data_IF_448653071451
#
_entry.id   IF_448653071451
#
_cell.length_a   1.000
_cell.length_b   1.000
_cell.length_c   1.000
_cell.angle_alpha   90.00
_cell.angle_beta   90.00
_cell.angle_gamma   90.00
#
_symmetry.space_group_name_H-M   'P 1'
#
loop_
_entity.id
_entity.type
_entity.pdbx_description
1 polymer ?
#
# COMPACT_ATOMS: atom_id res chain seq x y z
N UNK A 1 21.45 3.73 -2.33
CA UNK A 1 20.40 2.50 -1.75
C UNK A 1 20.01 1.70 -3.04
N UNK A 2 20.31 0.72 -3.16
CA UNK A 2 19.73 -0.28 -4.13
C UNK A 2 18.44 -0.80 -4.41
N UNK A 3 17.94 -0.42 -5.49
CA UNK A 3 16.62 -0.73 -6.13
C UNK A 3 15.70 -1.75 -5.46
N UNK A 4 14.52 -1.02 -5.06
CA UNK A 4 13.62 -2.33 -4.38
C UNK A 4 12.64 -2.53 -5.13
N UNK A 5 12.33 -3.97 -5.49
CA UNK A 5 11.25 -4.78 -6.64
C UNK A 5 10.23 -4.59 -5.52
N UNK A 6 9.27 -4.04 -6.61
CA UNK A 6 7.59 -3.52 -5.98
C UNK A 6 6.66 -4.20 -6.87
N UNK A 7 5.56 -4.62 -6.04
CA UNK A 7 4.18 -4.67 -6.61
C UNK A 7 3.11 -3.59 -6.20
N UNK A 8 2.41 -3.15 -7.62
CA UNK A 8 1.45 -1.94 -6.92
C UNK A 8 -0.27 -3.07 -7.30
N UNK A 9 -0.75 -2.84 -6.18
CA UNK A 9 -1.94 -3.61 -5.94
C UNK A 9 -3.38 -2.63 -5.87
N UNK A 10 -4.01 -2.32 -7.20
CA UNK A 10 -5.17 -1.60 -6.74
C UNK A 10 -6.39 -2.46 -6.51
N UNK A 11 -7.31 -2.01 -5.84
CA UNK A 11 -8.23 -3.25 -4.92
C UNK A 11 -9.84 -2.19 -5.02
N UNK A 12 -10.33 -2.80 -6.13
CA UNK A 12 -11.36 -1.40 -6.42
C UNK A 12 -12.26 -2.84 -7.17
N UNK A 13 -13.99 -2.64 -7.13
CA UNK A 13 -14.63 -3.21 -7.76
C UNK A 13 -15.08 -2.48 -9.31
N UNK A 14 -14.48 -1.67 -8.83
CA UNK A 14 -14.94 -0.37 -10.61
C UNK A 14 -13.89 0.33 -11.20
N UNK A 15 -13.12 -0.20 -10.49
CA UNK A 15 -11.58 0.45 -11.65
C UNK A 15 -11.03 -0.16 -12.55
N UNK A 16 -10.77 0.75 -13.88
CA UNK A 16 -10.04 -0.12 -14.96
C UNK A 16 -8.89 0.46 -15.12
N UNK A 17 -8.10 -0.10 -16.02
CA UNK A 17 -6.51 0.46 -16.06
C UNK A 17 -6.79 2.09 -16.57
N UNK A 18 -7.68 2.26 -17.44
CA UNK A 18 -7.89 3.62 -17.47
C UNK A 18 -8.31 4.63 -16.58
N UNK A 19 -8.63 3.96 -15.61
CA UNK A 19 -9.63 5.03 -14.78
C UNK A 19 -8.47 4.52 -13.06
N UNK A 20 -7.80 3.86 -13.57
CA UNK A 20 -6.76 3.87 -12.20
C UNK A 20 -6.19 4.69 -11.67
N UNK A 21 -6.08 6.04 -11.62
CA UNK A 21 -5.58 7.01 -11.28
C UNK A 21 -4.66 6.76 -10.27
N UNK A 22 -5.07 5.87 -9.07
CA UNK A 22 -3.96 6.32 -8.14
C UNK A 22 -3.09 5.26 -8.45
N UNK A 23 -3.23 4.14 -8.95
CA UNK A 23 -2.11 2.88 -8.87
C UNK A 23 -1.19 3.57 -9.72
N UNK A 24 -1.28 3.79 -10.86
CA UNK A 24 -1.03 4.70 -11.61
C UNK A 24 0.66 6.11 -11.28
N UNK A 25 -0.01 6.67 -10.56
CA UNK A 25 0.54 7.52 -9.60
C UNK A 25 1.36 6.72 -8.54
N UNK A 26 1.00 5.81 -8.11
CA UNK A 26 2.09 4.96 -7.57
C UNK A 26 3.30 4.22 -8.02
N UNK A 27 2.75 3.59 -9.42
CA UNK A 27 4.35 3.09 -10.34
C UNK A 27 4.87 4.53 -10.47
N UNK A 28 4.31 5.11 -11.11
CA UNK A 28 4.98 6.57 -11.71
C UNK A 28 6.20 7.08 -10.21
N UNK A 29 5.86 7.16 -9.31
CA UNK A 29 6.73 7.51 -8.23
C UNK A 29 7.52 6.35 -8.06
N UNK A 30 7.07 5.49 -8.13
CA UNK A 30 8.40 4.53 -7.81
C UNK A 30 9.65 4.38 -8.67
N UNK A 31 8.73 4.54 -10.01
CA UNK A 31 10.06 4.36 -10.86
C UNK A 31 11.02 5.86 -10.96
N UNK A 32 10.30 6.50 -10.57
CA UNK A 32 10.75 8.18 -10.54
C UNK A 32 11.82 8.35 -9.38
N UNK A 33 11.64 7.42 -8.02
CA UNK A 33 12.48 7.16 -7.55
C UNK A 33 13.86 5.94 -7.67
N UNK A 34 13.56 5.33 -9.04
CA UNK A 34 14.71 4.57 -9.58
C UNK A 34 14.40 3.71 -8.54
N UNK A 35 13.25 2.88 -8.14
CA UNK A 35 12.89 1.40 -7.93
C UNK A 35 12.21 1.02 -8.88
N UNK A 36 12.24 -0.31 -9.14
CA UNK A 36 11.70 -1.23 -9.98
C UNK A 36 9.88 -1.83 -9.83
N UNK A 37 8.76 -1.54 -10.55
CA UNK A 37 7.73 -2.26 -10.51
C UNK A 37 7.58 -3.53 -11.10
N UNK A 38 7.61 -5.24 -10.66
CA UNK A 38 7.78 -5.62 -11.30
C UNK A 38 6.07 -6.32 -11.78
N UNK A 39 5.31 -5.72 -10.61
CA UNK A 39 3.75 -6.19 -11.12
C UNK A 39 3.03 -5.57 -10.85
N UNK A 40 1.61 -4.88 -11.95
CA UNK A 40 0.59 -4.20 -11.51
C UNK A 40 -0.64 -5.07 -11.80
N UNK A 41 -1.29 -4.76 -10.75
CA UNK A 41 -2.90 -5.27 -11.02
C UNK A 41 -3.57 -4.98 -10.27
N UNK A 42 -4.88 -5.12 -11.19
CA UNK A 42 -6.67 -4.59 -10.11
C UNK A 42 -7.02 -5.82 -10.09
N UNK A 43 -7.92 -6.01 -8.41
CA UNK A 43 -8.19 -6.93 -8.18
C UNK A 43 -9.88 -6.37 -7.36
N UNK A 44 -10.96 -7.40 -7.04
CA UNK A 44 -11.78 -6.79 -7.01
C UNK A 44 -11.80 -6.69 -5.07
N UNK A 45 -12.55 -6.40 -4.04
CA UNK A 45 -12.40 -6.07 -2.95
C UNK A 45 -13.12 -7.02 -2.66
N UNK A 46 -12.61 -8.15 -2.73
CA UNK A 46 -13.08 -9.79 -2.14
C UNK A 46 -11.68 -9.96 -1.52
N UNK A 47 -12.00 -10.31 0.30
CA UNK A 47 -10.91 -11.10 0.76
C UNK A 47 -9.57 -12.12 0.01
N UNK A 48 -10.37 -13.42 -0.25
CA UNK A 48 -9.80 -14.11 -0.89
C UNK A 48 -8.99 -13.71 -2.27
N UNK A 49 -9.02 -12.93 -2.82
CA UNK A 49 -8.77 -12.51 -4.20
C UNK A 49 -7.44 -11.65 -3.55
N UNK A 50 -7.91 -10.78 -2.64
CA UNK A 50 -6.50 -9.63 -2.50
C UNK A 50 -5.58 -10.62 -1.27
N UNK A 51 -5.88 -11.43 -1.11
CA UNK A 51 -5.13 -12.21 -0.11
C UNK A 51 -4.22 -13.53 -1.20
N UNK A 52 -4.78 -13.74 -2.22
CA UNK A 52 -3.96 -14.46 -3.27
C UNK A 52 -3.41 -13.78 -4.05
N UNK A 53 -3.69 -12.72 -4.35
CA UNK A 53 -2.60 -11.78 -5.14
C UNK A 53 -1.57 -11.17 -4.58
N UNK A 54 -1.65 -10.82 -3.35
CA UNK A 54 -0.58 -10.29 -2.42
C UNK A 54 0.30 -11.69 -1.90
N UNK A 55 -0.70 -12.92 -1.48
CA UNK A 55 0.50 -13.71 -1.37
C UNK A 55 1.05 -14.11 -2.56
N UNK A 56 0.54 -13.65 -4.11
CA UNK A 56 1.84 -14.41 -4.82
C UNK A 56 3.23 -13.84 -4.86
N UNK A 57 3.40 -12.46 -3.92
CA UNK A 57 4.11 -11.23 -3.80
C UNK A 57 5.00 -11.52 -2.50
N UNK A 58 4.42 -11.86 -1.90
CA UNK A 58 5.47 -11.96 -0.81
C UNK A 58 6.41 -13.11 -0.48
N UNK A 59 7.56 -12.83 0.02
CA UNK A 59 8.69 -13.77 -0.17
C UNK A 59 9.70 -13.57 -1.02
N UNK A 60 8.99 -13.32 -1.89
CA UNK A 60 9.66 -13.21 -3.55
C UNK A 60 9.87 -11.43 -4.13
N UNK A 61 9.36 -10.48 -3.59
CA UNK A 61 9.54 -9.17 -3.90
C UNK A 61 10.02 -8.42 -2.62
N UNK A 62 10.12 -7.20 -2.72
CA UNK A 62 10.88 -6.75 -1.53
C UNK A 62 10.07 -5.54 -1.14
N UNK A 63 8.72 -4.79 -1.65
CA UNK A 63 7.52 -4.48 -1.03
C UNK A 63 6.36 -4.73 -2.17
N UNK A 64 5.13 -4.70 -1.47
CA UNK A 64 3.78 -4.67 -1.83
C UNK A 64 2.97 -3.32 -1.30
N UNK A 65 3.06 -2.32 -2.64
CA UNK A 65 1.81 -1.22 -1.76
C UNK A 65 0.47 -1.53 -2.81
N UNK A 66 -0.28 -1.56 -1.81
CA UNK A 66 -2.36 -1.76 -2.29
C UNK A 66 -2.53 -0.33 -2.16
N UNK A 67 -3.69 0.23 -3.07
CA UNK A 67 -4.78 1.36 -2.42
C UNK A 67 -6.14 0.64 -2.76
N UNK A 68 -6.71 1.05 -2.15
CA UNK A 68 -8.36 0.63 -2.00
C UNK A 68 -8.88 -0.31 -0.90
N UNK A 69 -10.07 -0.03 -0.63
CA UNK A 69 -10.67 -1.01 0.40
C UNK A 69 -9.84 -0.45 1.84
N UNK A 70 -9.80 0.56 1.79
CA UNK A 70 -9.17 0.95 3.73
C UNK A 70 -10.65 1.34 4.28
N UNK A 71 -11.37 2.11 3.75
CA UNK A 71 -12.60 2.97 4.42
C UNK A 71 -13.80 1.55 5.54
N UNK A 72 -14.86 2.13 5.59
CA UNK A 72 -15.28 1.62 6.82
C UNK A 72 -16.94 0.92 6.31
N UNK A 73 -16.73 0.74 4.67
CA UNK A 73 -17.83 0.14 4.23
C UNK A 73 -17.77 -1.03 4.15
N UNK A 74 -19.27 -2.09 3.99
CA UNK A 74 -19.03 -3.49 4.11
C UNK A 74 -18.17 -3.73 3.04
N UNK A 75 -17.95 -3.20 2.27
CA UNK A 75 -16.94 -3.87 0.96
C UNK A 75 -15.62 -3.42 1.11
N UNK A 76 -15.16 -2.62 2.46
CA UNK A 76 -13.82 -2.30 2.20
C UNK A 76 -13.66 -3.61 3.05
N UNK A 77 -13.55 -4.50 2.76
CA UNK A 77 -12.27 -5.60 3.36
C UNK A 77 -10.89 -5.59 3.41
N UNK A 78 -10.30 -4.85 2.43
CA UNK A 78 -8.78 -5.05 2.65
C UNK A 78 -8.03 -4.67 3.47
N UNK A 79 -7.91 -4.17 4.45
CA UNK A 79 -7.48 -3.81 5.69
C UNK A 79 -7.24 -5.30 6.98
N UNK A 80 -8.68 -5.61 6.28
CA UNK A 80 -8.74 -6.87 7.29
C UNK A 80 -8.01 -8.47 6.85
N UNK A 81 -8.30 -8.27 5.62
CA UNK A 81 -7.62 -9.48 4.89
C UNK A 81 -6.48 -9.35 5.09
N UNK A 82 -5.64 -8.12 5.04
CA UNK A 82 -4.40 -8.13 4.57
C UNK A 82 -3.44 -7.88 6.03
N UNK A 83 -3.76 -7.20 7.35
CA UNK A 83 -3.52 -7.49 8.63
C UNK A 83 -3.40 -8.57 9.29
N UNK A 84 -4.53 -9.69 8.53
CA UNK A 84 -4.49 -11.54 9.32
C UNK A 84 -3.06 -11.90 8.73
N UNK A 85 -1.93 -11.45 7.69
CA UNK A 85 -1.31 -11.73 7.29
C UNK A 85 0.08 -11.57 8.02
N UNK A 86 -0.38 -10.28 8.41
CA UNK A 86 1.03 -9.27 8.97
C UNK A 86 1.78 -9.94 10.41
N UNK A 87 3.47 -10.53 10.01
CA UNK A 87 3.67 -11.42 11.17
C UNK A 87 4.19 -10.43 11.99
N UNK A 88 4.17 -8.65 11.57
CA UNK A 88 5.12 -7.84 12.39
C UNK A 88 4.21 -6.18 11.61
N UNK A 89 3.25 -5.93 12.60
CA UNK A 89 2.71 -4.39 12.26
C UNK A 89 3.74 -2.90 11.80
N UNK A 90 3.79 -2.43 11.22
CA UNK A 90 4.47 -1.01 11.45
C UNK A 90 3.59 -0.09 11.71
N UNK A 91 3.24 0.03 12.82
CA UNK A 91 2.14 0.81 13.38
C UNK A 91 1.89 2.70 13.42
N UNK A 92 3.83 2.61 13.36
CA UNK A 92 3.73 4.06 13.04
C UNK A 92 3.73 4.67 11.76
N UNK A 93 3.43 4.03 10.94
CA UNK A 93 2.72 4.23 9.38
C UNK A 93 1.40 4.96 9.47
N UNK A 94 0.69 4.01 10.11
CA UNK A 94 -0.61 4.24 10.14
C UNK A 94 -0.92 5.45 11.19
N UNK A 95 0.05 5.86 12.12
CA UNK A 95 0.01 7.01 12.68
C UNK A 95 0.57 8.42 12.31
N UNK A 96 1.51 8.06 11.90
CA UNK A 96 2.26 8.97 11.00
C UNK A 96 1.18 9.96 9.68
N UNK A 97 0.76 8.50 9.07
CA UNK A 97 -0.26 9.04 8.07
C UNK A 97 -1.62 9.15 8.17
N UNK A 98 -2.03 9.29 9.61
CA UNK A 98 -3.20 9.63 9.43
C UNK A 98 -3.30 11.43 10.21
N UNK A 99 -2.25 11.41 11.19
CA UNK A 99 -1.43 12.51 11.34
C UNK A 99 -1.16 13.53 10.18
N UNK A 100 -0.84 13.31 9.51
CA UNK A 100 -0.60 14.30 8.44
C UNK A 100 -1.85 14.39 7.20
N UNK A 101 -2.70 13.34 7.20
CA UNK A 101 -3.82 13.47 6.80
C UNK A 101 -5.20 14.54 7.46
N UNK A 102 -5.00 14.28 8.78
CA UNK A 102 -5.56 15.70 9.64
C UNK A 102 -5.18 16.87 9.01
N UNK A 103 -3.89 17.00 8.63
CA UNK A 103 -3.88 18.58 8.52
C UNK A 103 -4.25 19.08 6.82
N UNK A 104 -4.53 18.34 5.98
CA UNK A 104 -5.11 17.79 5.08
C UNK A 104 -6.45 18.26 4.43
N UNK A 105 -7.07 17.46 5.26
CA UNK A 105 -8.53 16.50 5.29
C UNK A 105 -9.37 17.06 6.63
N UNK A 106 -8.52 17.24 7.75
CA UNK A 106 -9.64 17.42 8.87
C UNK A 106 -9.87 16.17 9.80
N UNK A 107 -11.19 16.17 10.42
CA UNK A 107 -11.80 15.57 11.43
C UNK A 107 -11.79 13.84 10.43
N UNK A 108 -11.97 14.44 8.98
CA UNK A 108 -12.81 12.88 8.28
C UNK A 108 -11.24 11.65 8.26
N UNK A 109 -10.10 12.31 8.83
CA UNK A 109 -8.88 11.15 8.78
C UNK A 109 -8.72 10.07 9.56
N UNK A 110 -10.34 10.11 10.97
CA UNK A 110 -10.55 9.26 11.45
C UNK A 110 -10.96 8.03 10.40
N UNK A 111 -11.59 8.51 9.23
CA UNK A 111 -12.16 7.46 9.06
C UNK A 111 -11.23 6.37 7.83
N UNK A 112 -10.08 6.74 7.91
CA UNK A 112 -9.17 5.97 7.06
C UNK A 112 -8.04 5.25 8.02
N UNK A 113 -8.22 3.96 7.70
CA UNK A 113 -7.61 2.57 8.21
C UNK A 113 -6.63 1.80 7.57
N UNK A 114 -5.46 3.13 7.00
CA UNK A 114 -4.07 3.05 6.40
C UNK A 114 -3.42 2.16 6.96
N UNK A 115 -2.53 1.16 6.42
CA UNK A 115 -1.62 -0.10 7.36
C UNK A 115 -0.14 -0.02 6.95
N UNK A 116 0.18 -1.12 7.66
CA UNK A 116 1.53 -1.67 6.78
C UNK A 116 2.35 -2.62 8.12
N UNK A 117 2.69 -3.56 7.38
CA UNK A 117 3.09 -4.96 8.11
C UNK A 117 4.35 -5.43 7.06
N UNK A 118 4.99 -6.48 7.74
CA UNK A 118 5.73 -7.28 7.15
C UNK A 118 5.05 -8.80 7.11
N UNK A 119 5.35 -9.67 6.13
CA UNK A 119 5.34 -10.51 5.27
C UNK A 119 6.13 -11.50 5.14
N UNK A 120 6.50 -12.23 5.22
CA UNK A 120 7.82 -13.07 4.54
C UNK A 120 8.91 -12.22 3.80
N UNK A 121 9.33 -11.30 4.50
CA UNK A 121 10.56 -10.44 4.43
C UNK A 121 9.80 -9.46 3.73
N UNK A 122 8.62 -9.23 3.33
CA UNK A 122 8.25 -8.16 2.45
C UNK A 122 7.49 -7.09 2.97
N UNK A 123 7.65 -5.97 2.68
CA UNK A 123 6.96 -5.03 3.54
C UNK A 123 5.56 -4.57 2.84
N UNK A 124 4.38 -4.75 2.99
CA UNK A 124 3.41 -4.75 2.51
C UNK A 124 2.34 -3.37 3.12
N UNK A 125 2.34 -2.12 2.48
CA UNK A 125 1.66 -1.18 2.69
C UNK A 125 0.11 -1.33 2.03
N UNK A 126 -0.62 -0.59 3.14
CA UNK A 126 -2.14 -0.69 2.69
C UNK A 126 -2.87 0.74 2.69
N UNK A 127 -3.01 1.50 1.60
CA UNK A 127 -3.13 2.85 1.56
C UNK A 127 -4.84 3.10 0.71
N UNK A 128 -5.14 4.29 1.43
CA UNK A 128 -6.52 4.50 0.71
C UNK A 128 -6.35 4.71 -0.68
N UNK A 129 -7.83 4.79 -1.24
CA UNK A 129 -8.10 4.72 -3.06
C UNK A 129 -7.95 6.10 -3.75
N UNK A 130 -7.62 7.31 -2.56
CA UNK A 130 -8.01 8.21 -3.53
C UNK A 130 -6.02 8.79 -3.56
N UNK A 131 -6.29 9.54 -4.88
CA UNK A 131 -4.76 9.64 -5.61
C UNK A 131 -4.53 10.90 -4.78
N UNK A 132 -5.07 11.53 -3.89
CA UNK A 132 -4.68 12.51 -3.03
C UNK A 132 -3.47 12.25 -1.57
N UNK A 133 -4.25 10.92 -1.24
CA UNK A 133 -4.07 10.25 0.01
C UNK A 133 -2.44 8.97 -0.56
N UNK A 134 -2.95 8.76 -1.76
CA UNK A 134 -1.70 7.69 -2.09
C UNK A 134 -0.31 8.65 -2.19
N UNK A 135 -0.53 9.69 -2.76
CA UNK A 135 0.55 10.90 -2.79
C UNK A 135 1.04 11.73 -1.59
N UNK A 136 0.42 11.42 -0.61
CA UNK A 136 0.36 12.10 0.65
C UNK A 136 1.76 10.81 1.14
N UNK A 137 0.98 9.85 1.28
CA UNK A 137 1.63 8.55 1.74
C UNK A 137 2.93 8.36 0.78
N UNK A 138 2.89 8.20 -0.09
CA UNK A 138 4.17 7.70 -0.97
C UNK A 138 5.20 9.18 -1.11
N UNK A 139 4.83 10.41 -1.32
CA UNK A 139 6.25 11.17 -0.99
C UNK A 139 6.51 11.40 0.29
N UNK A 140 5.73 11.24 1.48
CA UNK A 140 6.28 12.19 2.54
C UNK A 140 6.56 10.28 3.65
N UNK A 141 6.11 9.64 3.26
CA UNK A 141 6.40 8.36 3.98
C UNK A 141 7.30 7.35 3.23
N UNK A 142 6.85 6.63 2.36
CA UNK A 142 6.89 5.40 1.58
C UNK A 142 8.35 5.58 1.14
N UNK A 143 8.58 6.64 -0.18
CA UNK A 143 9.46 6.61 -0.94
C UNK A 143 10.77 7.31 0.37
N UNK A 144 10.79 8.11 1.06
CA UNK A 144 12.09 8.44 1.93
C UNK A 144 12.34 7.25 3.09
N UNK A 145 11.66 6.41 3.00
CA UNK A 145 11.89 5.00 4.45
C UNK A 145 11.91 3.68 3.34
N UNK A 146 11.54 3.55 1.99
CA UNK A 146 11.72 2.18 1.24
C UNK A 146 12.49 1.82 1.53
N UNK A 147 13.96 2.19 1.18
CA UNK A 147 15.30 1.54 1.33
C UNK A 147 15.35 1.30 2.08
N UNK A 148 15.45 1.96 3.31
CA UNK A 148 16.09 1.61 4.74
C UNK A 148 15.12 0.39 5.52
N UNK A 149 14.09 0.62 5.01
CA UNK A 149 12.79 -0.76 5.35
C UNK A 149 13.19 -1.65 5.24
N UNK A 150 13.95 -2.11 3.33
CA UNK A 150 13.94 -2.89 2.89
C UNK A 150 15.63 -3.66 3.40
N UNK A 151 16.10 -2.51 3.72
CA UNK A 151 17.98 -2.71 4.49
C UNK A 151 17.61 -3.60 5.56
N UNK A 152 16.43 -2.78 6.57
CA UNK A 152 16.57 -3.73 7.76
C UNK A 152 15.92 -5.32 7.67
N UNK A 153 14.96 -5.14 6.56
CA UNK A 153 14.21 -6.52 6.52
C UNK A 153 14.86 -7.75 6.17
N UNK A 154 16.41 -7.42 5.54
CA UNK A 154 17.25 -7.93 4.81
C UNK A 154 18.58 -8.39 5.87
N UNK A 155 18.26 -8.13 7.06
CA UNK A 155 19.07 -8.18 8.43
C UNK A 155 19.02 -10.11 8.71
#
# INVERSE_FOLDING_TARGET
MSAVRCAVVTISDTRTEATDTSGRAIVELLEQAGHTVESKSIVRDEPEQVRTNVGACVGRLDAVITTGGTGIASRDTTCDALENLFQRRLDGFGEIFRALSYHEIGSAAILTRATAGVVDGTVVFVLPGSENAVRLAMTKLILPELGHIVHELRK
#
